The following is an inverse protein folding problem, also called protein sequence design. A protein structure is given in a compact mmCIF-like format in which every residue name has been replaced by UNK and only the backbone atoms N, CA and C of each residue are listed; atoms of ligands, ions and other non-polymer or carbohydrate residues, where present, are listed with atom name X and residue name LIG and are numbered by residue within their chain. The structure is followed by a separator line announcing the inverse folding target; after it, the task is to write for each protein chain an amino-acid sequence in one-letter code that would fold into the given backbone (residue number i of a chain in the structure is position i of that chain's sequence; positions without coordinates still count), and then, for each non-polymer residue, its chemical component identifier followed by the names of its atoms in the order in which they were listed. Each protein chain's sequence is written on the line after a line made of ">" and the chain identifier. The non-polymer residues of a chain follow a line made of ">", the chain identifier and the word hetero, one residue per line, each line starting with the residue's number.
data_IF_739788577964
#
_entry.id   IF_739788577964
#
_cell.length_a   1.000
_cell.length_b   1.000
_cell.length_c   1.000
_cell.angle_alpha   90.00
_cell.angle_beta   90.00
_cell.angle_gamma   90.00
#
_symmetry.space_group_name_H-M   'P 1'
#
loop_
_entity.id
_entity.type
_entity.pdbx_description
1 polymer ?
#
# COMPACT_ATOMS: atom_id res chain seq x y z
N UNK A 1 -33.37 11.01 35.37
CA UNK A 1 -33.31 10.25 36.32
C UNK A 1 -32.56 9.42 36.73
N UNK A 2 -32.47 10.04 38.26
CA UNK A 2 -31.69 9.28 38.83
C UNK A 2 -31.80 7.64 39.30
N UNK A 3 -30.88 6.93 38.65
CA UNK A 3 -31.20 5.29 39.03
C UNK A 3 -31.70 5.22 41.06
N UNK A 4 -32.46 4.77 41.02
CA UNK A 4 -32.51 3.96 42.33
C UNK A 4 -31.26 3.43 42.82
N UNK A 5 -30.34 4.03 43.96
CA UNK A 5 -29.27 3.04 44.30
C UNK A 5 -29.14 1.72 44.12
N UNK A 6 -30.55 1.11 44.91
CA UNK A 6 -30.26 -0.36 44.38
C UNK A 6 -30.43 -1.02 42.86
N UNK A 7 -31.31 0.38 41.88
CA UNK A 7 -31.07 -0.73 40.41
C UNK A 7 -29.94 -0.43 39.74
N UNK A 8 -28.44 0.86 40.24
CA UNK A 8 -26.89 0.33 39.96
C UNK A 8 -26.93 -0.65 40.22
N UNK A 9 -26.93 -0.74 41.78
CA UNK A 9 -26.10 -2.27 42.44
C UNK A 9 -26.38 -3.46 41.53
N UNK A 10 -28.03 -3.37 40.91
CA UNK A 10 -28.53 -4.27 40.14
C UNK A 10 -27.77 -5.07 39.02
N UNK A 11 -27.85 -4.02 38.27
CA UNK A 11 -27.18 -3.89 36.89
C UNK A 11 -25.37 -4.28 37.62
N UNK A 12 -25.06 -3.71 37.81
CA UNK A 12 -23.66 -3.66 38.00
C UNK A 12 -23.39 -5.06 38.47
N UNK A 13 -23.72 -5.76 39.32
CA UNK A 13 -23.74 -6.95 40.18
C UNK A 13 -24.10 -7.86 39.07
N UNK A 14 -25.00 -7.98 37.88
CA UNK A 14 -25.36 -8.76 37.01
C UNK A 14 -24.55 -8.63 35.75
N UNK A 15 -23.83 -7.52 35.30
CA UNK A 15 -22.64 -7.73 34.88
C UNK A 15 -21.29 -7.54 35.20
N UNK A 16 -21.23 -7.96 36.09
CA UNK A 16 -20.07 -8.86 37.10
C UNK A 16 -20.33 -10.36 36.99
N UNK A 17 -21.49 -10.69 37.25
CA UNK A 17 -22.14 -12.24 37.42
C UNK A 17 -21.92 -12.94 36.18
N UNK A 18 -22.23 -12.24 34.89
CA UNK A 18 -22.49 -12.42 33.72
C UNK A 18 -20.58 -12.28 32.83
N UNK A 19 -19.36 -12.33 33.59
CA UNK A 19 -18.18 -12.26 33.12
C UNK A 19 -17.71 -13.75 32.54
N UNK A 20 -17.17 -13.31 31.58
CA UNK A 20 -16.65 -14.78 31.06
C UNK A 20 -14.96 -15.20 31.73
N UNK A 21 -14.34 -15.05 30.80
CA UNK A 21 -12.58 -14.81 31.74
C UNK A 21 -12.37 -13.26 31.77
N UNK A 22 -12.61 -12.10 31.99
CA UNK A 22 -12.58 -11.13 31.87
C UNK A 22 -12.24 -10.84 33.92
N UNK A 23 -11.17 -10.14 34.30
CA UNK A 23 -10.89 -9.24 35.34
C UNK A 23 -12.23 -8.70 36.08
N UNK A 24 -12.30 -8.96 36.94
CA UNK A 24 -13.73 -7.98 37.90
C UNK A 24 -13.24 -6.99 37.47
N UNK A 25 -12.72 -6.22 37.07
CA UNK A 25 -11.96 -4.65 37.23
C UNK A 25 -12.77 -4.53 35.61
N UNK A 26 -12.52 -5.38 34.48
CA UNK A 26 -13.06 -5.29 33.33
C UNK A 26 -14.59 -5.30 33.15
N UNK A 27 -14.83 -6.53 33.82
CA UNK A 27 -16.43 -6.16 33.92
C UNK A 27 -17.09 -5.08 34.05
N UNK A 28 -16.21 -4.61 35.42
CA UNK A 28 -17.39 -3.73 35.78
C UNK A 28 -16.90 -2.36 35.00
N UNK A 29 -15.49 -1.96 34.52
CA UNK A 29 -14.94 -1.44 33.32
C UNK A 29 -16.47 -1.64 32.04
N UNK A 30 -16.15 -2.43 31.41
CA UNK A 30 -17.43 -2.92 30.57
C UNK A 30 -19.22 -2.57 30.99
N UNK A 31 -19.58 -3.36 32.01
CA UNK A 31 -21.21 -2.76 32.49
C UNK A 31 -21.20 -1.54 32.63
N UNK A 32 -20.09 -0.78 33.34
CA UNK A 32 -20.96 0.94 33.30
C UNK A 32 -20.79 1.84 32.09
N UNK A 33 -19.70 1.45 31.17
CA UNK A 33 -19.40 1.88 29.88
C UNK A 33 -21.03 1.36 29.06
N UNK A 34 -21.23 0.37 28.98
CA UNK A 34 -22.52 -0.24 27.88
C UNK A 34 -23.53 0.72 28.63
N UNK A 35 -23.82 1.09 29.97
CA UNK A 35 -24.98 1.21 30.38
C UNK A 35 -24.96 2.73 30.53
N UNK A 36 -23.60 3.63 30.46
CA UNK A 36 -23.38 4.81 29.81
C UNK A 36 -23.77 5.20 28.43
N UNK A 37 -23.49 4.44 27.69
CA UNK A 37 -23.16 4.17 26.16
C UNK A 37 -25.00 4.11 25.98
N UNK A 38 -25.69 2.95 26.66
CA UNK A 38 -27.29 2.90 26.39
C UNK A 38 -28.12 3.99 27.12
N UNK A 39 -27.82 4.67 27.87
CA UNK A 39 -28.20 5.74 28.02
C UNK A 39 -29.22 5.63 29.80
N UNK A 40 -28.75 4.06 29.59
CA UNK A 40 -29.10 3.99 31.44
C UNK A 40 -28.32 4.07 32.33
N UNK A 41 -27.57 4.83 31.87
CA UNK A 41 -26.63 5.47 33.01
C UNK A 41 -26.87 7.10 32.56
N UNK A 42 -28.05 7.74 32.53
CA UNK A 42 -28.63 9.20 32.33
C UNK A 42 -27.27 10.30 32.67
N UNK A 43 -26.98 11.26 31.06
CA UNK A 43 -26.15 12.37 31.30
C UNK A 43 -25.96 12.98 32.54
N UNK A 44 -24.86 13.31 33.24
CA UNK A 44 -25.02 14.28 34.36
C UNK A 44 -25.28 13.88 35.41
N UNK A 45 -25.69 11.96 35.90
CA UNK A 45 -25.94 11.17 37.01
C UNK A 45 -24.48 11.04 37.83
N UNK A 46 -24.47 11.28 39.05
CA UNK A 46 -23.48 11.08 39.79
C UNK A 46 -23.38 9.49 40.30
N UNK A 47 -22.40 8.92 40.12
CA UNK A 47 -22.15 7.68 40.46
C UNK A 47 -21.72 7.87 42.07
N UNK A 48 -22.03 6.49 42.54
CA UNK A 48 -22.05 6.40 44.45
C UNK A 48 -20.47 6.63 44.70
N UNK A 49 -20.20 6.92 45.71
CA UNK A 49 -18.54 7.21 45.60
C UNK A 49 -18.07 5.46 46.07
N UNK A 50 -16.83 5.29 45.90
CA UNK A 50 -15.65 3.82 45.39
C UNK A 50 -15.60 3.55 46.51
N UNK A 51 -16.04 3.97 47.99
CA UNK A 51 -15.69 3.05 49.06
C UNK A 51 -17.15 2.01 48.96
N UNK A 52 -18.67 2.91 48.65
CA UNK A 52 -19.92 2.36 48.97
C UNK A 52 -19.87 1.56 47.56
N UNK A 53 -19.50 1.96 47.00
CA UNK A 53 -19.01 0.75 45.33
C UNK A 53 -18.64 -0.49 46.06
N UNK A 54 -17.46 -0.70 46.56
CA UNK A 54 -16.48 -1.66 46.94
C UNK A 54 -17.25 -2.60 48.16
N UNK A 55 -17.62 -1.66 48.66
CA UNK A 55 -18.47 -2.46 49.94
C UNK A 55 -19.69 -3.18 49.46
N UNK A 56 -20.91 -2.29 48.88
CA UNK A 56 -21.96 -3.19 48.25
C UNK A 56 -21.43 -4.40 47.46
N UNK A 57 -20.38 -3.85 46.44
CA UNK A 57 -19.96 -5.24 45.27
C UNK A 57 -19.25 -6.35 45.65
N UNK A 58 -19.12 -6.26 47.08
CA UNK A 58 -18.01 -7.22 47.72
C UNK A 58 -16.70 -6.99 46.67
N UNK A 59 -15.63 -5.67 46.67
CA UNK A 59 -14.87 -5.71 45.47
C UNK A 59 -13.90 -5.02 46.30
N UNK A 60 -12.50 -5.23 45.84
CA UNK A 60 -11.57 -4.71 46.22
C UNK A 60 -11.75 -2.61 46.09
N UNK A 61 -11.40 -1.99 46.58
CA UNK A 61 -11.68 -0.72 46.52
C UNK A 61 -10.66 -0.34 45.26
N UNK A 62 -9.54 -0.86 45.45
CA UNK A 62 -8.81 -1.12 43.69
C UNK A 62 -9.06 -0.97 42.51
N UNK A 63 -9.81 -1.98 42.38
CA UNK A 63 -10.64 -2.59 41.17
C UNK A 63 -12.16 -1.59 41.19
N UNK A 64 -12.55 -1.31 41.91
CA UNK A 64 -13.47 -0.33 41.32
C UNK A 64 -12.69 1.14 41.17
N UNK A 65 -11.72 1.54 41.79
CA UNK A 65 -11.26 3.09 41.24
C UNK A 65 -10.36 2.46 40.17
N UNK A 66 -10.18 1.58 39.67
CA UNK A 66 -8.88 1.45 38.24
C UNK A 66 -10.21 1.13 37.35
N UNK A 67 -11.04 1.19 37.45
CA UNK A 67 -12.42 0.73 36.32
C UNK A 67 -13.12 2.31 36.08
N UNK A 68 -13.42 3.24 37.15
CA UNK A 68 -13.54 3.95 37.25
C UNK A 68 -12.50 5.63 36.70
N UNK A 69 -11.39 4.75 36.82
CA UNK A 69 -10.29 6.02 36.38
C UNK A 69 -10.22 5.81 35.04
N UNK A 70 -10.45 4.46 34.11
CA UNK A 70 -10.50 4.12 33.22
C UNK A 70 -11.50 4.87 32.30
N UNK A 71 -12.59 4.97 32.83
CA UNK A 71 -13.53 5.28 32.45
C UNK A 71 -13.29 6.89 32.64
N UNK A 72 -12.34 7.87 33.67
CA UNK A 72 -12.82 8.78 33.19
C UNK A 72 -11.60 9.18 32.02
N UNK A 73 -10.61 8.59 32.36
CA UNK A 73 -9.66 8.41 31.27
C UNK A 73 -10.22 8.54 29.44
N UNK A 74 -11.03 8.00 29.39
CA UNK A 74 -11.60 7.96 28.13
C UNK A 74 -12.60 8.84 28.02
N UNK A 75 -13.29 9.78 28.94
CA UNK A 75 -13.80 10.77 28.82
C UNK A 75 -15.36 10.50 29.26
N UNK A 76 -15.94 9.05 29.69
CA UNK A 76 -17.16 8.69 30.22
C UNK A 76 -17.57 9.11 31.86
N UNK A 77 -16.82 9.76 32.40
CA UNK A 77 -16.78 10.08 33.63
C UNK A 77 -16.20 11.43 34.04
N UNK A 78 -16.38 12.05 34.37
CA UNK A 78 -15.58 13.27 35.35
C UNK A 78 -15.55 13.19 36.36
N UNK A 79 -14.58 13.45 36.94
CA UNK A 79 -14.08 13.66 38.38
C UNK A 79 -14.07 14.78 39.26
N UNK A 80 -14.91 15.10 40.03
CA UNK A 80 -14.88 16.48 40.88
C UNK A 80 -14.57 16.13 42.16
N UNK A 81 -14.18 17.18 43.14
CA UNK A 81 -14.33 17.15 44.86
C UNK A 81 -15.50 16.66 45.13
N UNK A 82 -16.42 16.61 44.08
CA UNK A 82 -18.08 16.63 44.74
C UNK A 82 -18.54 15.26 43.98
N UNK A 83 -17.77 14.38 43.63
CA UNK A 83 -17.40 12.98 43.00
C UNK A 83 -17.41 12.82 42.00
N UNK A 84 -17.79 11.73 41.10
CA UNK A 84 -17.66 11.16 39.84
C UNK A 84 -19.01 11.13 39.24
N UNK A 85 -19.27 11.67 38.11
CA UNK A 85 -20.81 11.90 37.22
C UNK A 85 -20.52 11.49 36.07
N UNK A 86 -21.68 11.19 35.07
CA UNK A 86 -21.56 10.68 33.97
C UNK A 86 -21.66 11.62 32.70
N UNK A 87 -20.46 11.81 31.95
CA UNK A 87 -20.37 12.92 31.10
C UNK A 87 -21.68 12.96 29.95
N UNK A 88 -22.17 14.21 29.32
CA UNK A 88 -23.27 14.24 28.40
C UNK A 88 -22.85 13.74 27.09
N UNK A 89 -22.94 12.58 26.90
CA UNK A 89 -22.55 11.86 25.68
C UNK A 89 -24.17 12.42 24.87
N UNK A 90 -23.73 12.66 23.73
CA UNK A 90 -24.91 12.06 22.48
C UNK A 90 -25.20 10.63 22.83
N UNK A 91 -26.52 10.68 22.60
CA UNK A 91 -27.56 9.83 23.11
C UNK A 91 -27.24 8.70 21.54
N UNK A 92 -26.50 7.85 21.54
CA UNK A 92 -26.52 5.94 20.89
C UNK A 92 -27.87 6.07 21.09
N UNK A 93 -29.00 6.29 20.75
CA UNK A 93 -30.32 5.35 20.52
C UNK A 93 -29.83 4.64 19.73
N UNK A 94 -29.96 3.48 20.06
CA UNK A 94 -30.07 2.47 19.27
C UNK A 94 -31.60 2.26 18.36
N UNK A 95 -31.83 3.81 17.96
CA UNK A 95 -33.42 3.71 17.07
C UNK A 95 -32.31 2.38 15.56
N UNK A 96 -33.17 1.53 14.95
CA UNK A 96 -32.79 1.51 13.81
C UNK A 96 -32.18 2.13 12.64
N UNK A 97 -31.03 2.95 12.89
CA UNK A 97 -30.55 3.82 11.51
C UNK A 97 -30.20 2.41 10.49
N UNK A 98 -30.87 2.80 9.36
CA UNK A 98 -30.63 1.93 8.15
C UNK A 98 -29.42 2.48 8.00
N UNK A 99 -28.50 1.90 7.86
CA UNK A 99 -26.90 1.58 7.52
C UNK A 99 -27.26 1.68 5.95
N UNK A 100 -26.65 3.41 5.08
CA UNK A 100 -26.48 3.15 3.48
C UNK A 100 -25.96 2.05 3.10
N UNK A 101 -26.27 1.40 1.89
CA UNK A 101 -25.44 0.14 1.21
C UNK A 101 -23.96 1.12 0.99
N UNK A 102 -23.29 0.56 1.13
CA UNK A 102 -21.49 0.83 0.60
C UNK A 102 -21.65 0.78 -0.94
N UNK A 103 -21.66 2.44 -1.58
CA UNK A 103 -21.75 2.22 -2.90
C UNK A 103 -19.76 2.82 -3.49
N UNK A 104 -19.50 1.96 -4.29
CA UNK A 104 -18.22 2.20 -4.91
C UNK A 104 -18.60 3.45 -5.92
N UNK A 105 -17.41 3.82 -5.63
CA UNK A 105 -17.24 5.05 -6.71
C UNK A 105 -17.44 4.78 -7.99
N UNK A 106 -17.82 5.53 -9.07
CA UNK A 106 -18.18 5.28 -10.25
C UNK A 106 -16.98 4.85 -10.98
N UNK A 107 -15.73 5.89 -10.64
CA UNK A 107 -14.07 5.44 -11.54
C UNK A 107 -13.66 4.14 -11.43
N UNK A 108 -14.28 3.22 -10.04
CA UNK A 108 -13.98 1.88 -9.32
C UNK A 108 -14.69 0.98 -10.10
N UNK A 109 -15.49 0.72 -10.55
CA UNK A 109 -16.85 0.15 -10.72
C UNK A 109 -16.41 -0.65 -12.71
N UNK A 110 -15.53 -0.11 -13.38
CA UNK A 110 -14.60 -0.03 -14.34
C UNK A 110 -13.74 -1.18 -14.36
N UNK A 111 -12.87 -1.54 -12.91
CA UNK A 111 -11.38 -2.18 -12.53
C UNK A 111 -11.47 -3.64 -12.97
N UNK A 112 -10.79 -4.37 -13.24
CA UNK A 112 -10.48 -5.46 -14.03
C UNK A 112 -11.02 -6.38 -12.70
N UNK A 113 -11.63 -7.54 -12.59
CA UNK A 113 -12.18 -8.35 -11.23
C UNK A 113 -10.25 -8.71 -10.99
N UNK A 114 -10.56 -9.38 -9.51
CA UNK A 114 -9.19 -9.41 -8.74
C UNK A 114 -8.61 -11.00 -9.07
N UNK A 115 -7.53 -11.21 -9.85
CA UNK A 115 -6.81 -12.35 -10.30
C UNK A 115 -6.29 -12.79 -8.86
N UNK A 116 -6.91 -14.40 -8.71
CA UNK A 116 -6.76 -15.08 -7.21
C UNK A 116 -5.28 -15.24 -7.43
N UNK A 117 -4.78 -14.81 -6.28
CA UNK A 117 -3.37 -15.53 -5.92
C UNK A 117 -3.47 -16.61 -4.81
N UNK A 118 -2.77 -17.89 -5.64
CA UNK A 118 -3.05 -19.23 -4.73
C UNK A 118 -1.24 -19.06 -3.90
N UNK A 119 -1.62 -19.60 -2.69
CA UNK A 119 -1.08 -20.10 -1.78
C UNK A 119 -0.50 -21.36 -2.08
N UNK A 120 0.16 -22.25 -1.79
CA UNK A 120 1.48 -21.78 -2.85
C UNK A 120 0.97 -21.52 -4.02
N UNK A 121 1.63 -20.53 -5.58
CA UNK A 121 1.81 -20.55 -6.53
C UNK A 121 1.73 -21.56 -7.48
N UNK A 122 0.47 -21.28 -8.60
CA UNK A 122 0.70 -22.79 -9.08
C UNK A 122 1.34 -23.23 -10.43
N UNK A 123 1.80 -23.90 -10.56
CA UNK A 123 2.90 -24.29 -11.84
C UNK A 123 2.05 -23.55 -13.11
N UNK A 124 3.41 -22.79 -13.71
CA UNK A 124 3.04 -21.95 -15.00
C UNK A 124 2.14 -20.69 -14.68
N UNK A 125 2.21 -20.24 -13.43
CA UNK A 125 1.67 -18.29 -12.91
C UNK A 125 2.24 -18.12 -13.73
N UNK A 126 1.67 -16.76 -14.46
CA UNK A 126 2.78 -15.83 -15.11
C UNK A 126 4.02 -14.87 -14.56
N UNK A 127 4.92 -14.59 -14.64
CA UNK A 127 5.52 -13.95 -13.68
C UNK A 127 5.98 -14.43 -12.22
N UNK A 128 6.03 -15.60 -12.04
CA UNK A 128 6.62 -16.46 -11.00
C UNK A 128 8.12 -16.47 -10.89
N UNK A 129 9.15 -16.36 -10.18
CA UNK A 129 10.09 -16.21 -10.13
C UNK A 129 10.22 -17.96 -10.16
N UNK A 130 11.64 -18.78 -10.61
CA UNK A 130 12.63 -19.74 -9.60
C UNK A 130 13.25 -19.41 -8.18
N UNK A 131 11.58 -18.92 -7.66
CA UNK A 131 11.81 -18.62 -5.87
C UNK A 131 12.78 -19.51 -5.10
N UNK A 132 12.98 -21.03 -5.96
CA UNK A 132 13.79 -21.93 -4.89
C UNK A 132 14.80 -21.79 -5.25
N UNK A 133 15.71 -20.82 -6.42
CA UNK A 133 16.67 -21.19 -6.56
C UNK A 133 17.66 -19.22 -5.82
N UNK A 134 16.57 -18.25 -5.38
CA UNK A 134 16.94 -17.63 -4.10
C UNK A 134 18.39 -17.75 -3.05
N UNK A 135 19.57 -17.45 -3.17
CA UNK A 135 20.49 -17.87 -2.26
C UNK A 135 20.48 -17.23 -1.03
N UNK A 136 19.29 -18.36 -0.26
CA UNK A 136 19.00 -17.49 0.88
C UNK A 136 20.06 -17.54 1.60
N UNK A 137 20.89 -18.23 2.42
CA UNK A 137 22.43 -18.59 2.62
C UNK A 137 23.27 -16.92 2.73
N UNK A 138 23.71 -16.81 1.35
CA UNK A 138 24.04 -15.29 1.06
C UNK A 138 23.52 -14.69 1.59
N UNK A 139 22.22 -14.06 1.25
CA UNK A 139 21.48 -13.25 1.59
C UNK A 139 21.35 -12.59 2.56
N UNK A 140 21.27 -13.68 4.09
CA UNK A 140 21.27 -13.80 5.82
C UNK A 140 22.41 -13.28 5.91
N UNK A 141 23.49 -13.77 5.55
CA UNK A 141 25.11 -13.28 5.89
C UNK A 141 24.84 -11.73 5.45
N UNK A 142 24.55 -10.76 4.43
CA UNK A 142 24.82 -9.53 3.41
C UNK A 142 23.68 -8.92 4.44
N UNK A 143 22.21 -9.71 5.28
CA UNK A 143 21.85 -8.63 6.07
C UNK A 143 22.25 -8.92 7.43
N UNK A 144 23.19 -9.79 8.01
CA UNK A 144 23.70 -9.95 9.05
C UNK A 144 24.97 -8.78 9.51
N UNK A 145 25.70 -8.42 8.02
CA UNK A 145 26.53 -7.82 8.15
C UNK A 145 26.09 -6.21 8.37
N UNK A 146 25.21 -6.11 7.47
CA UNK A 146 24.50 -4.76 7.00
C UNK A 146 23.97 -4.45 8.69
N UNK A 147 23.44 -4.75 9.12
CA UNK A 147 22.65 -5.02 10.73
C UNK A 147 23.89 -4.82 11.68
N UNK A 148 25.36 -5.37 11.33
CA UNK A 148 26.36 -5.06 12.19
C UNK A 148 26.48 -3.67 12.42
N UNK A 149 27.27 -3.41 10.69
CA UNK A 149 27.65 -2.42 10.79
C UNK A 149 26.65 -0.71 10.99
N UNK A 150 25.55 -0.92 10.84
CA UNK A 150 24.54 0.61 10.67
C UNK A 150 23.73 0.13 11.58
N UNK A 151 23.67 -0.63 12.23
CA UNK A 151 22.97 -1.04 13.55
C UNK A 151 21.81 -0.28 14.20
N UNK A 152 21.43 0.84 14.98
CA UNK A 152 20.15 1.28 15.22
C UNK A 152 19.87 2.19 14.31
N UNK A 153 20.58 2.71 13.16
CA UNK A 153 20.60 3.99 12.40
C UNK A 153 19.72 3.62 11.15
N UNK A 154 19.29 2.28 11.03
CA UNK A 154 18.60 1.56 9.74
C UNK A 154 16.89 1.44 10.53
N UNK A 155 16.75 1.69 11.96
CA UNK A 155 15.90 2.13 12.42
C UNK A 155 14.77 3.26 12.45
N UNK A 156 15.63 4.10 11.94
CA UNK A 156 15.02 5.71 11.50
C UNK A 156 13.76 5.35 10.67
N UNK A 157 13.43 7.05 10.29
CA UNK A 157 13.11 7.15 8.86
C UNK A 157 14.25 7.68 7.86
N UNK A 158 14.68 6.87 6.96
CA UNK A 158 15.64 7.25 5.59
C UNK A 158 14.68 8.36 4.76
N UNK A 159 16.05 8.55 3.92
CA UNK A 159 15.30 9.49 2.72
C UNK A 159 14.36 8.96 1.96
N UNK A 160 13.14 9.89 1.63
CA UNK A 160 11.71 9.55 1.34
C UNK A 160 12.37 8.74 -0.32
N UNK A 161 13.22 9.01 -1.15
CA UNK A 161 13.47 8.58 -2.66
C UNK A 161 14.23 7.26 -1.78
N UNK A 162 14.22 6.68 -1.08
CA UNK A 162 15.33 5.51 -0.96
C UNK A 162 16.93 6.01 -0.43
N UNK A 163 17.36 4.43 0.41
CA UNK A 163 19.17 5.08 0.58
C UNK A 163 19.92 5.32 -0.52
N UNK A 164 20.78 6.70 -0.14
CA UNK A 164 21.33 6.73 -1.07
C UNK A 164 22.31 5.98 -1.79
N UNK A 165 23.40 4.69 -1.17
CA UNK A 165 23.93 3.82 -0.84
C UNK A 165 23.58 2.86 -2.21
N UNK A 166 22.16 2.52 -1.77
CA UNK A 166 21.47 2.02 -2.99
C UNK A 166 21.07 2.35 -3.88
N UNK A 167 20.85 3.55 -3.83
CA UNK A 167 21.13 4.51 -5.55
C UNK A 167 21.67 4.38 -6.52
N UNK A 168 22.67 4.98 -5.12
CA UNK A 168 24.26 4.60 -6.16
C UNK A 168 24.75 3.32 -6.96
N UNK A 169 24.11 2.17 -6.08
CA UNK A 169 24.74 0.57 -6.77
C UNK A 169 23.57 0.54 -8.06
N UNK A 170 22.01 0.68 -7.89
CA UNK A 170 21.50 0.89 -8.98
C UNK A 170 21.89 1.59 -10.06
N UNK A 171 21.98 2.67 -9.97
CA UNK A 171 22.36 3.72 -11.05
C UNK A 171 23.86 3.08 -11.87
N UNK A 172 24.45 2.43 -11.29
CA UNK A 172 26.13 1.75 -11.80
C UNK A 172 25.52 0.70 -12.21
N UNK A 173 24.37 0.06 -11.77
CA UNK A 173 24.16 -1.72 -12.26
C UNK A 173 23.34 -0.98 -13.57
N UNK A 174 22.50 -0.09 -13.57
CA UNK A 174 21.76 0.11 -15.02
C UNK A 174 22.58 0.56 -16.09
N UNK A 175 23.47 1.49 -15.62
CA UNK A 175 24.70 1.96 -16.65
C UNK A 175 25.55 0.72 -17.52
N UNK A 176 25.86 -0.32 -16.54
CA UNK A 176 26.35 -1.81 -16.84
C UNK A 176 25.15 -2.56 -17.72
N UNK A 177 24.36 -2.76 -17.63
CA UNK A 177 23.36 -3.84 -17.90
C UNK A 177 22.60 -3.66 -18.50
N UNK A 178 22.06 -2.42 -18.53
CA UNK A 178 21.02 -1.16 -19.63
C UNK A 178 21.64 -0.24 -20.31
N UNK A 179 22.93 0.26 -20.22
CA UNK A 179 22.81 1.22 -20.81
C UNK A 179 22.54 2.89 -20.47
N UNK A 180 21.72 2.51 -19.24
CA UNK A 180 21.01 3.60 -18.71
C UNK A 180 22.00 4.62 -17.75
N UNK A 181 22.58 6.06 -18.56
CA UNK A 181 23.29 6.78 -17.56
C UNK A 181 22.31 7.84 -16.85
N UNK A 182 21.92 7.28 -15.75
CA UNK A 182 21.13 8.29 -14.52
C UNK A 182 21.87 8.90 -13.36
N UNK A 183 21.45 9.93 -12.75
CA UNK A 183 21.91 10.49 -11.32
C UNK A 183 21.24 10.04 -10.28
N UNK A 184 21.76 9.94 -9.29
CA UNK A 184 21.26 8.96 -7.73
C UNK A 184 20.12 9.77 -7.83
N UNK A 185 19.67 11.18 -8.17
CA UNK A 185 18.70 11.88 -7.93
C UNK A 185 17.61 11.62 -8.88
N UNK A 186 17.93 11.11 -9.61
CA UNK A 186 16.64 10.23 -10.81
C UNK A 186 16.45 9.33 -10.27
N UNK A 187 17.09 8.56 -9.07
CA UNK A 187 16.16 7.15 -8.45
C UNK A 187 15.21 7.38 -7.54
N UNK A 188 14.20 6.78 -7.51
CA UNK A 188 13.16 6.53 -6.44
C UNK A 188 12.65 4.93 -6.07
N UNK A 189 13.02 4.92 -4.85
CA UNK A 189 12.73 3.22 -4.69
C UNK A 189 11.35 3.12 -4.46
N UNK A 190 10.99 2.25 -4.63
CA UNK A 190 9.60 1.69 -4.08
C UNK A 190 9.25 -0.09 -3.72
N UNK A 191 8.32 0.33 -3.06
CA UNK A 191 7.93 -1.31 -2.80
C UNK A 191 7.00 -1.88 -4.02
N UNK A 192 7.94 -2.30 -5.03
CA UNK A 192 7.45 -2.95 -6.17
C UNK A 192 6.84 -1.56 -7.45
N UNK A 193 7.15 -2.90 -8.58
CA UNK A 193 6.53 -1.79 -9.90
C UNK A 193 5.41 -1.01 -9.81
N UNK A 194 3.76 -1.70 -9.03
CA UNK A 194 2.85 -0.67 -9.35
C UNK A 194 2.85 0.02 -8.54
N UNK A 195 3.36 0.46 -7.07
CA UNK A 195 3.93 1.87 -6.71
C UNK A 195 4.43 2.77 -7.23
N UNK A 196 5.56 2.16 -8.12
CA UNK A 196 6.05 3.60 -9.14
C UNK A 196 5.48 4.14 -10.24
N UNK A 197 4.83 2.98 -10.48
CA UNK A 197 3.37 3.13 -11.85
C UNK A 197 2.16 4.38 -11.39
N UNK A 198 1.54 4.08 -9.91
CA UNK A 198 1.14 5.14 -9.53
C UNK A 198 1.79 6.00 -8.98
N UNK A 199 2.95 6.72 -8.22
CA UNK A 199 3.72 7.79 -8.60
C UNK A 199 3.46 8.35 -9.82
N UNK A 200 4.19 7.57 -10.65
CA UNK A 200 4.04 8.31 -12.60
C UNK A 200 2.63 8.93 -12.48
N UNK A 201 1.65 8.21 -12.36
CA UNK A 201 0.16 8.64 -12.37
C UNK A 201 0.29 9.99 -11.60
N UNK A 202 0.41 9.66 -10.57
CA UNK A 202 -0.18 11.21 -9.56
C UNK A 202 0.70 12.29 -9.80
N UNK A 203 2.34 12.42 -10.27
CA UNK A 203 3.08 13.08 -10.43
C UNK A 203 3.06 13.98 -12.13
N UNK A 204 2.45 13.19 -12.87
CA UNK A 204 2.95 13.48 -14.57
C UNK A 204 1.30 13.43 -15.00
N UNK A 205 0.40 13.61 -14.61
CA UNK A 205 -1.28 13.47 -14.72
C UNK A 205 -2.40 14.09 -13.95
N UNK A 206 -3.16 14.43 -14.38
CA UNK A 206 -4.08 15.46 -13.73
C UNK A 206 -5.88 14.29 -13.80
N UNK A 207 -6.82 14.24 -13.19
CA UNK A 207 -7.70 13.45 -13.65
C UNK A 207 -8.74 14.14 -14.58
N UNK A 208 -8.89 13.30 -15.65
CA UNK A 208 -9.32 13.96 -16.79
C UNK A 208 -8.13 13.73 -17.95
N UNK A 209 -7.09 13.23 -17.23
CA UNK A 209 -6.21 13.18 -18.68
C UNK A 209 -6.08 11.90 -19.62
N UNK A 210 -5.86 11.73 -20.55
CA UNK A 210 -5.33 10.85 -21.56
C UNK A 210 -4.07 9.56 -21.44
N UNK A 211 -4.49 8.52 -21.43
CA UNK A 211 -3.22 7.93 -20.70
C UNK A 211 -3.10 6.58 -22.53
N UNK A 212 -2.54 6.26 -22.90
CA UNK A 212 -1.75 5.24 -23.37
C UNK A 212 -1.37 3.80 -23.15
N UNK A 213 -1.97 2.50 -22.99
CA UNK A 213 -1.41 1.53 -22.44
C UNK A 213 -1.69 0.31 -23.74
N UNK A 214 -0.44 -0.51 -23.94
CA UNK A 214 -0.95 -1.94 -24.14
C UNK A 214 -1.90 -2.68 -24.36
N UNK A 215 -2.64 -2.88 -25.38
CA UNK A 215 -3.88 -4.04 -25.73
C UNK A 215 -3.33 -4.97 -26.34
N UNK A 216 -3.33 -6.49 -25.82
CA UNK A 216 -3.65 -6.65 -24.94
C UNK A 216 -2.48 -6.30 -23.66
N UNK A 217 -2.45 -5.74 -22.41
CA UNK A 217 -1.21 -4.90 -21.50
C UNK A 217 -1.42 -5.31 -20.37
N UNK A 218 -0.50 -5.08 -19.26
CA UNK A 218 -0.45 -5.37 -17.34
C UNK A 218 -1.52 -4.41 -17.27
N UNK A 219 -2.58 -5.64 -16.83
CA UNK A 219 -3.73 -4.82 -15.99
C UNK A 219 -3.68 -4.20 -14.82
N UNK A 220 -2.48 -4.71 -14.12
CA UNK A 220 -2.10 -3.80 -12.51
C UNK A 220 -1.88 -2.21 -13.31
N UNK A 221 -1.26 -2.25 -14.58
CA UNK A 221 -1.08 -0.32 -14.66
C UNK A 221 -1.97 -0.11 -14.92
N UNK A 222 -2.88 -0.56 -16.22
CA UNK A 222 -4.11 0.04 -16.38
C UNK A 222 -5.31 0.15 -15.05
N UNK A 223 -5.36 -0.55 -14.19
CA UNK A 223 -6.73 -0.49 -12.69
C UNK A 223 -5.70 1.08 -12.19
N UNK A 224 -4.29 1.14 -12.38
CA UNK A 224 -3.82 1.73 -11.50
C UNK A 224 -4.15 3.50 -12.20
N UNK A 225 -4.10 3.56 -13.57
CA UNK A 225 -5.17 4.84 -14.14
C UNK A 225 -5.65 5.05 -13.88
N UNK A 226 -6.46 4.15 -14.26
CA UNK A 226 -8.38 4.14 -14.29
C UNK A 226 -8.65 4.69 -12.58
N UNK A 227 -8.22 3.93 -11.59
CA UNK A 227 -8.15 4.56 -10.26
C UNK A 227 -7.51 5.91 -9.82
N UNK A 228 -6.41 6.15 -11.15
CA UNK A 228 -6.37 7.58 -10.62
C UNK A 228 -6.75 8.63 -11.61
N UNK A 229 -8.24 8.70 -12.30
CA UNK A 229 -9.19 8.91 -13.03
C UNK A 229 -8.85 9.11 -14.59
N UNK A 230 -7.86 8.54 -14.98
CA UNK A 230 -7.17 9.04 -16.37
C UNK A 230 -8.35 8.11 -17.49
N UNK A 231 -8.27 9.23 -18.84
CA UNK A 231 -9.17 8.09 -20.06
C UNK A 231 -7.77 7.33 -20.00
N UNK A 232 -8.36 5.68 -20.19
CA UNK A 232 -7.16 5.03 -20.48
C UNK A 232 -7.80 4.43 -21.92
N UNK A 233 -6.82 4.66 -22.90
CA UNK A 233 -6.86 4.11 -24.24
C UNK A 233 -6.01 3.00 -24.67
N UNK A 234 -6.27 1.67 -24.85
CA UNK A 234 -6.31 0.53 -25.09
C UNK A 234 -5.14 0.87 -26.87
N UNK A 235 -4.01 0.38 -27.11
CA UNK A 235 -3.47 0.69 -28.05
C UNK A 235 -2.87 -0.74 -28.80
N UNK A 236 -3.35 -1.15 -30.08
CA UNK A 236 -3.25 -2.20 -30.28
C UNK A 236 -1.75 -2.74 -30.57
N UNK A 237 -1.59 -3.92 -30.04
CA UNK A 237 0.10 -4.67 -29.69
C UNK A 237 0.25 -5.82 -31.45
N UNK A 238 1.47 -5.28 -32.01
CA UNK A 238 1.50 -6.17 -32.94
C UNK A 238 3.12 -6.92 -33.00
N UNK A 239 3.50 -7.80 -34.06
CA UNK A 239 4.64 -8.20 -33.71
C UNK A 239 5.83 -7.32 -33.76
N UNK A 240 5.79 -5.58 -33.63
CA UNK A 240 6.57 -4.90 -33.48
C UNK A 240 6.52 -4.19 -32.03
N UNK A 241 5.32 -4.42 -31.18
CA UNK A 241 4.81 -4.26 -30.13
C UNK A 241 4.19 -3.21 -29.86
N UNK A 242 3.79 -2.14 -29.22
CA UNK A 242 2.96 -1.12 -29.34
C UNK A 242 2.50 -0.61 -30.53
N UNK A 243 1.24 -0.10 -31.10
CA UNK A 243 1.36 0.64 -32.50
C UNK A 243 0.80 1.98 -32.10
N UNK A 244 1.44 2.65 -32.94
CA UNK A 244 1.05 4.43 -32.68
C UNK A 244 -0.15 4.59 -33.93
N UNK A 245 -1.22 4.42 -33.18
CA UNK A 245 -2.45 4.57 -33.74
C UNK A 245 -2.52 6.09 -34.61
N UNK A 246 -2.43 6.25 -36.01
CA UNK A 246 -2.96 7.25 -36.87
C UNK A 246 -4.51 7.63 -36.49
N UNK A 247 -5.11 7.94 -35.51
CA UNK A 247 -6.40 8.22 -35.48
C UNK A 247 -7.15 8.71 -33.95
N UNK A 248 -5.95 8.61 -32.45
CA UNK A 248 -6.69 8.97 -31.66
C UNK A 248 -6.53 10.41 -32.05
N UNK A 249 -8.19 10.78 -31.21
CA UNK A 249 -8.54 12.23 -31.87
C UNK A 249 -7.53 12.97 -30.81
N UNK A 250 -7.18 12.68 -29.74
CA UNK A 250 -6.70 13.46 -28.53
C UNK A 250 -4.80 12.50 -28.50
N UNK A 251 -3.84 13.43 -28.13
CA UNK A 251 -2.60 12.69 -27.90
C UNK A 251 -2.40 12.73 -26.51
N UNK A 252 -1.72 11.85 -25.87
CA UNK A 252 -1.95 11.20 -24.44
C UNK A 252 -1.11 11.93 -23.68
N UNK A 253 -1.31 12.50 -22.21
CA UNK A 253 -0.40 13.02 -21.32
C UNK A 253 0.69 11.91 -20.94
N UNK A 254 0.34 10.52 -21.06
CA UNK A 254 1.06 8.95 -20.65
C UNK A 254 1.36 8.14 -21.46
N UNK A 255 2.23 7.81 -22.10
CA UNK A 255 2.34 6.33 -22.79
C UNK A 255 2.77 5.28 -21.45
N UNK A 256 2.23 3.88 -21.93
CA UNK A 256 2.52 3.47 -20.80
C UNK A 256 2.87 1.91 -21.85
N UNK A 257 4.48 1.70 -21.48
CA UNK A 257 4.73 -0.02 -23.03
C UNK A 257 6.01 -0.79 -21.74
N UNK A 258 5.85 -1.66 -22.71
CA UNK A 258 6.25 -2.81 -21.87
C UNK A 258 7.72 -3.70 -23.55
N UNK A 259 8.51 -2.55 -23.69
CA UNK A 259 9.09 -2.10 -24.91
C UNK A 259 9.97 -3.48 -25.02
N UNK A 260 10.65 -3.86 -23.94
CA UNK A 260 12.00 -5.33 -23.92
C UNK A 260 12.01 -6.40 -24.27
N UNK A 261 10.23 -6.86 -23.32
CA UNK A 261 9.56 -7.84 -23.90
C UNK A 261 7.97 -7.61 -23.52
N UNK A 262 6.98 -8.05 -24.07
CA UNK A 262 5.60 -7.29 -24.25
C UNK A 262 5.43 -8.51 -23.22
N UNK A 263 4.28 -7.74 -22.15
CA UNK A 263 3.85 -8.52 -21.32
C UNK A 263 1.86 -8.35 -21.85
N UNK A 264 1.48 -9.23 -22.33
CA UNK A 264 1.49 -10.99 -22.24
C UNK A 264 2.25 -11.47 -23.49
N UNK A 265 2.56 -10.78 -24.45
CA UNK A 265 2.33 -11.48 -25.88
C UNK A 265 4.24 -11.78 -26.28
N UNK A 266 5.06 -11.22 -25.41
CA UNK A 266 6.51 -11.45 -25.53
C UNK A 266 7.21 -11.29 -26.81
N UNK A 267 6.47 -9.92 -27.52
CA UNK A 267 6.44 -9.28 -28.93
C UNK A 267 8.15 -8.56 -28.16
N UNK A 268 9.42 -8.06 -29.04
CA UNK A 268 10.47 -7.35 -28.79
C UNK A 268 10.09 -5.99 -29.56
N UNK A 269 9.96 -5.07 -28.92
CA UNK A 269 9.42 -3.19 -29.82
C UNK A 269 11.29 -3.44 -30.68
N UNK A 270 10.35 -3.37 -31.91
CA UNK A 270 11.93 -3.17 -33.02
C UNK A 270 12.37 -1.78 -32.33
N UNK A 271 13.68 -1.31 -32.68
CA UNK A 271 14.13 -0.39 -32.76
C UNK A 271 13.57 0.83 -33.60
N UNK A 272 12.82 0.70 -34.52
CA UNK A 272 12.33 1.61 -35.13
C UNK A 272 10.87 2.32 -34.79
N UNK A 273 10.03 1.41 -34.39
CA UNK A 273 8.93 1.40 -33.42
C UNK A 273 9.08 2.71 -32.20
N UNK A 274 10.69 1.96 -31.47
CA UNK A 274 10.55 3.06 -30.40
C UNK A 274 11.12 4.46 -31.10
N UNK A 275 11.75 4.52 -31.62
CA UNK A 275 12.40 6.16 -32.26
C UNK A 275 10.95 6.83 -32.41
N UNK A 276 10.42 5.68 -33.32
CA UNK A 276 8.70 6.61 -33.97
C UNK A 276 8.00 6.77 -32.69
N UNK A 277 8.05 6.18 -31.37
CA UNK A 277 7.30 6.66 -30.16
C UNK A 277 8.09 7.92 -29.69
N UNK A 278 9.42 7.54 -28.99
CA UNK A 278 9.83 8.48 -28.89
C UNK A 278 9.63 9.90 -29.73
N UNK A 279 9.74 10.01 -30.76
CA UNK A 279 9.68 11.27 -31.72
C UNK A 279 7.84 11.83 -31.17
N UNK A 280 7.45 10.50 -31.39
CA UNK A 280 5.51 11.27 -31.38
C UNK A 280 5.57 11.76 -29.71
N UNK A 281 6.14 11.36 -28.95
CA UNK A 281 6.01 11.72 -27.25
C UNK A 281 6.72 13.15 -27.08
N UNK A 282 7.50 13.50 -27.87
CA UNK A 282 8.28 14.91 -27.57
C UNK A 282 7.65 16.05 -28.23
N UNK A 283 6.78 15.41 -29.46
CA UNK A 283 6.02 16.08 -30.67
C UNK A 283 4.81 16.61 -29.64
N UNK A 284 4.37 15.97 -28.73
CA UNK A 284 3.09 15.90 -27.78
C UNK A 284 3.19 16.65 -26.55
N UNK A 285 4.44 16.73 -26.05
CA UNK A 285 4.72 16.42 -24.84
C UNK A 285 4.12 15.24 -24.00
N UNK A 286 4.30 14.37 -24.49
CA UNK A 286 3.53 13.22 -23.30
C UNK A 286 4.56 12.60 -22.48
N UNK A 287 4.58 12.13 -21.62
CA UNK A 287 5.51 11.07 -20.66
C UNK A 287 5.96 9.42 -21.49
N UNK A 288 6.97 8.93 -21.24
CA UNK A 288 6.76 7.31 -21.56
C UNK A 288 7.31 6.89 -19.85
N UNK A 289 6.14 5.88 -19.93
CA UNK A 289 6.29 5.24 -18.74
C UNK A 289 6.96 3.53 -19.20
N UNK A 290 8.28 3.17 -19.23
CA UNK A 290 9.10 2.03 -19.47
C UNK A 290 8.66 0.73 -18.78
N UNK A 291 7.60 -0.31 -18.25
CA UNK A 291 8.05 -1.74 -17.71
C UNK A 291 8.55 -2.00 -18.16
N UNK A 292 10.04 -2.22 -17.67
CA UNK A 292 11.11 -3.18 -18.12
C UNK A 292 11.46 -4.21 -16.51
N UNK A 293 10.69 -5.82 -17.25
CA UNK A 293 10.50 -6.68 -16.18
C UNK A 293 10.78 -7.47 -16.29
N UNK A 294 11.71 -8.11 -17.05
CA UNK A 294 12.25 -9.73 -17.33
C UNK A 294 13.65 -9.63 -18.12
N UNK A 295 14.12 -8.03 -19.01
CA UNK A 295 15.02 -7.95 -19.97
C UNK A 295 16.05 -8.21 -19.33
N UNK A 296 16.73 -8.73 -18.44
CA UNK A 296 17.90 -9.55 -18.11
C UNK A 296 17.83 -10.86 -18.58
N UNK A 297 16.76 -11.81 -19.00
CA UNK A 297 16.66 -12.92 -19.24
C UNK A 297 16.08 -12.94 -21.09
N UNK A 298 17.47 -13.00 -21.34
CA UNK A 298 17.49 -13.22 -22.89
C UNK A 298 17.98 -14.98 -23.26
N UNK A 299 17.44 -15.83 -23.45
CA UNK A 299 18.10 -17.02 -23.66
C UNK A 299 18.91 -17.86 -25.42
N UNK A 300 18.19 -16.83 -26.05
CA UNK A 300 18.86 -16.87 -27.56
C UNK A 300 19.25 -15.23 -28.23
N UNK A 301 20.14 -15.12 -29.03
CA UNK A 301 20.82 -14.03 -29.53
C UNK A 301 22.06 -13.55 -28.73
N UNK A 302 22.76 -12.74 -29.48
CA UNK A 302 24.01 -11.63 -28.87
C UNK A 302 23.00 -10.61 -28.35
N UNK A 303 23.59 -10.53 -27.15
CA UNK A 303 23.43 -9.00 -26.73
C UNK A 303 23.73 -8.06 -27.80
N UNK A 304 23.37 -7.14 -28.36
CA UNK A 304 23.62 -6.05 -29.25
C UNK A 304 23.35 -4.89 -28.65
N UNK A 305 24.35 -4.51 -28.41
CA UNK A 305 24.51 -3.16 -27.34
C UNK A 305 23.20 -1.99 -27.76
N UNK A 306 22.42 -1.72 -28.73
CA UNK A 306 21.65 -1.13 -29.54
C UNK A 306 20.46 -1.94 -28.96
N UNK A 307 19.70 -3.02 -28.74
CA UNK A 307 19.11 -3.83 -28.67
C UNK A 307 18.55 -3.95 -26.83
N UNK A 308 19.39 -3.93 -26.32
CA UNK A 308 19.64 -4.13 -24.81
C UNK A 308 19.34 -2.64 -23.87
N UNK A 309 19.77 -1.76 -24.40
CA UNK A 309 19.26 -0.27 -24.25
C UNK A 309 18.00 0.10 -23.82
N UNK A 310 17.41 0.41 -22.31
CA UNK A 310 16.49 0.99 -22.27
C UNK A 310 17.24 2.66 -22.96
N UNK A 311 16.33 3.18 -23.21
CA UNK A 311 16.45 4.27 -24.35
C UNK A 311 17.47 5.09 -24.00
N UNK A 312 18.96 4.63 -24.77
CA UNK A 312 20.01 5.14 -24.40
C UNK A 312 20.62 6.46 -24.03
N UNK A 313 19.44 7.62 -24.55
CA UNK A 313 19.33 8.50 -23.61
C UNK A 313 18.05 8.73 -22.98
N UNK A 314 17.86 8.61 -21.90
CA UNK A 314 16.11 8.78 -21.64
C UNK A 314 15.91 10.41 -21.90
N UNK A 315 15.09 10.72 -23.22
CA UNK A 315 14.95 12.36 -22.94
C UNK A 315 14.09 12.81 -21.72
N UNK A 316 14.47 14.02 -21.23
CA UNK A 316 13.04 14.18 -19.99
C UNK A 316 12.29 14.12 -19.51
N UNK A 317 11.70 13.15 -20.41
CA UNK A 317 9.84 12.43 -20.79
C UNK A 317 10.19 10.84 -20.61
N UNK A 318 10.72 10.65 -20.14
CA UNK A 318 10.78 8.80 -19.98
C UNK A 318 11.37 8.43 -18.36
N UNK A 319 10.36 7.82 -18.02
CA UNK A 319 10.57 7.12 -16.56
C UNK A 319 10.53 5.31 -16.82
N UNK A 320 11.63 4.84 -17.02
CA UNK A 320 11.60 3.50 -16.37
C UNK A 320 11.45 2.97 -15.06
N UNK A 321 10.65 2.29 -14.96
CA UNK A 321 9.84 1.01 -13.78
C UNK A 321 10.92 -0.32 -13.66
N UNK A 322 11.80 -0.40 -13.39
CA UNK A 322 12.44 -1.46 -13.55
C UNK A 322 11.92 -2.22 -12.71
N UNK A 323 11.49 -3.75 -12.39
CA UNK A 323 10.58 -4.67 -11.37
C UNK A 323 11.77 -5.69 -11.50
N UNK A 324 12.44 -5.42 -10.28
CA UNK A 324 13.44 -6.15 -9.34
C UNK A 324 12.94 -7.72 -9.18
N UNK A 325 12.63 -8.71 -9.74
CA UNK A 325 11.95 -9.88 -9.57
C UNK A 325 12.91 -10.49 -9.40
N UNK A 326 14.23 -10.50 -10.23
CA UNK A 326 15.19 -11.58 -10.36
C UNK A 326 16.78 -10.96 -10.27
N UNK A 327 17.19 -10.09 -10.37
CA UNK A 327 18.26 -9.86 -10.22
C UNK A 327 19.86 -10.74 -9.18
N UNK A 328 20.14 -11.89 -9.39
CA UNK A 328 20.88 -12.15 -8.75
C UNK A 328 22.09 -13.53 -9.44
N UNK A 329 23.41 -12.59 -10.16
CA UNK A 329 24.27 -13.21 -10.93
C UNK A 329 25.45 -14.02 -9.76
N UNK A 330 25.87 -15.17 -9.93
CA UNK A 330 27.12 -15.18 -9.53
C UNK A 330 28.13 -14.62 -9.99
N UNK A 331 29.29 -13.74 -9.70
CA UNK A 331 30.39 -12.83 -10.05
C UNK A 331 30.83 -13.93 -9.88
N UNK A 332 31.51 -14.87 -10.34
CA UNK A 332 32.69 -15.50 -10.34
C UNK A 332 33.75 -14.44 -10.94
N UNK A 333 34.91 -14.55 -9.81
CA UNK A 333 35.74 -13.61 -10.21
C UNK A 333 36.88 -14.13 -11.52
N UNK A 334 36.89 -13.99 -12.57
CA UNK A 334 37.39 -14.21 -13.13
C UNK A 334 39.08 -13.00 -13.35
N UNK A 335 39.88 -13.43 -12.57
CA UNK A 335 41.19 -13.03 -12.49
C UNK A 335 41.40 -12.41 -13.42
N UNK A 336 41.87 -11.49 -14.34
CA UNK A 336 43.26 -10.85 -14.64
C UNK A 336 43.01 -9.09 -14.81
#
# INVERSE_FOLDING_TARGET
>A
MNIPDDGFFTLVTQGIQHRSDETLQRALYHTLRHAILQGTLAANCRLPGSRVMAGRLQLSRNTVNAALEQLALEGYLTRSRQGTQVVPLAACREEAVKVPPVVLPERLQGLPAAMRRDSPALLFTPGMPAVNYFPLPLWRRLMDNVLRDEGSALLGYGEAAGDPLLREAIARHLALSRGIRCDIRQIVITEGALEGVNLCASLLTDPGDSVWVEEPGYLGARSSFQRAGLRVSGMAVDDEGMGIANGVAEPPRLIFTSPSHQYPLGSVMSAARRLALVEYARLHGAWIVEDDYDSEFRHSGRADPGDAGGWCRMPRWCISVPSAKHSFRRCELASW
#
